data_IF_014667407545
#
_entry.id   IF_014667407545
#
_cell.length_a   1.000
_cell.length_b   1.000
_cell.length_c   1.000
_cell.angle_alpha   90.00
_cell.angle_beta   90.00
_cell.angle_gamma   90.00
#
_symmetry.space_group_name_H-M   'P 1'
#
loop_
_entity.id
_entity.type
_entity.pdbx_description
1 polymer ?
#
# COMPACT_ATOMS: atom_id res chain seq x y z
N UNK A 1 -8.25 3.99 33.12
CA UNK A 1 -6.56 4.32 32.20
C UNK A 1 -7.24 4.43 31.24
N UNK A 2 -6.65 5.74 30.07
CA UNK A 2 -7.19 5.47 28.82
C UNK A 2 -5.99 5.25 28.03
N UNK A 3 -6.15 3.96 26.62
CA UNK A 3 -5.35 3.26 26.21
C UNK A 3 -5.43 4.66 25.12
N UNK A 4 -4.19 4.73 24.52
CA UNK A 4 -3.77 5.14 23.58
C UNK A 4 -3.48 4.61 22.23
N UNK A 5 -4.16 4.54 20.88
CA UNK A 5 -3.15 3.71 20.14
C UNK A 5 -2.84 5.07 18.79
N UNK A 6 -1.71 4.18 18.19
CA UNK A 6 -1.73 5.36 17.42
C UNK A 6 -1.69 4.46 15.88
N UNK A 7 -2.05 4.69 15.22
CA UNK A 7 -1.54 4.22 13.73
C UNK A 7 -0.85 4.73 12.92
N UNK A 8 0.42 4.72 12.54
CA UNK A 8 1.17 5.22 11.59
C UNK A 8 1.54 4.47 10.13
N UNK A 9 0.71 4.77 8.90
CA UNK A 9 0.91 4.15 7.72
C UNK A 9 1.90 5.39 7.05
N UNK A 10 2.98 3.99 6.69
CA UNK A 10 3.64 5.07 5.57
C UNK A 10 3.26 4.56 3.92
N UNK A 11 3.13 5.43 3.21
CA UNK A 11 2.47 5.39 2.06
C UNK A 11 4.25 5.08 1.27
N UNK A 12 3.63 4.23 0.21
CA UNK A 12 4.74 4.03 -0.62
C UNK A 12 6.05 2.95 -0.46
N UNK A 13 5.42 2.56 1.04
CA UNK A 13 6.22 1.05 1.56
C UNK A 13 6.15 -0.05 1.55
N UNK A 14 6.16 -0.68 0.80
CA UNK A 14 5.43 -1.64 0.53
C UNK A 14 6.79 -2.90 1.06
N UNK A 15 5.97 -4.31 1.16
CA UNK A 15 7.44 -5.53 1.30
C UNK A 15 6.29 -6.75 0.97
N UNK A 16 6.29 -6.72 -0.30
CA UNK A 16 6.14 -7.80 -0.82
C UNK A 16 4.67 -7.76 -1.69
N UNK A 17 4.09 -8.78 -2.22
CA UNK A 17 2.99 -8.03 -2.78
C UNK A 17 1.85 -9.66 -2.27
N UNK A 18 0.75 -9.31 -2.64
CA UNK A 18 -0.34 -10.13 -1.61
C UNK A 18 -0.62 -11.00 -2.70
N UNK A 19 -1.26 -12.13 -2.24
CA UNK A 19 -1.35 -13.50 -2.73
C UNK A 19 -2.49 -13.20 -4.19
N UNK A 20 -3.20 -12.46 -4.20
CA UNK A 20 -3.88 -11.98 -5.40
C UNK A 20 -3.21 -11.31 -6.51
N UNK A 21 -2.01 -10.75 -6.12
CA UNK A 21 -1.45 -9.49 -6.83
C UNK A 21 -1.43 -9.77 -8.79
N UNK A 22 -1.14 -10.82 -8.66
CA UNK A 22 -1.14 -11.70 -10.34
C UNK A 22 -2.25 -10.96 -10.71
N UNK A 23 -3.39 -11.25 -9.95
CA UNK A 23 -4.84 -10.47 -10.75
C UNK A 23 -4.82 -9.20 -11.34
N UNK A 24 -4.42 -8.27 -10.13
CA UNK A 24 -4.18 -7.07 -10.52
C UNK A 24 -2.70 -6.80 -11.21
N UNK A 25 -1.91 -7.53 -12.06
CA UNK A 25 -0.74 -7.37 -12.54
C UNK A 25 0.98 -6.72 -11.47
N UNK A 26 0.21 -6.74 -10.40
CA UNK A 26 1.52 -6.70 -8.96
C UNK A 26 2.11 -7.66 -8.71
N UNK A 27 2.46 -8.95 -9.32
CA UNK A 27 3.14 -10.23 -9.13
C UNK A 27 4.46 -9.91 -9.01
N UNK A 28 5.06 -10.23 -8.26
CA UNK A 28 6.58 -9.98 -7.52
C UNK A 28 6.37 -8.29 -7.08
N UNK A 29 6.10 -7.71 -6.71
CA UNK A 29 6.06 -6.20 -6.64
C UNK A 29 6.60 -5.89 -4.97
N UNK A 30 7.41 -5.75 -4.66
CA UNK A 30 8.31 -4.79 -3.32
C UNK A 30 8.87 -3.93 -3.80
N UNK A 31 8.38 -2.85 -2.63
CA UNK A 31 8.74 -1.71 -3.05
C UNK A 31 10.16 -1.14 -2.16
N UNK A 32 10.48 -2.07 -0.67
CA UNK A 32 11.34 -1.80 -0.22
C UNK A 32 12.84 -2.11 -0.64
N UNK A 33 12.38 -3.73 -1.07
CA UNK A 33 13.36 -4.69 -1.44
C UNK A 33 14.33 -4.19 -3.04
N UNK A 34 13.15 -3.49 -3.54
CA UNK A 34 13.50 -2.77 -4.95
C UNK A 34 14.47 -1.69 -4.31
N UNK A 35 14.06 -0.67 -3.39
CA UNK A 35 14.61 0.51 -3.23
C UNK A 35 15.66 -0.01 -2.45
N UNK A 36 16.17 -0.89 -1.86
CA UNK A 36 17.52 -1.31 -0.98
C UNK A 36 18.13 -1.75 -2.15
N UNK A 37 17.89 -2.14 -2.99
CA UNK A 37 18.63 -2.54 -4.56
C UNK A 37 19.63 -1.46 -5.11
N UNK A 38 18.41 -0.26 -5.31
CA UNK A 38 18.83 1.01 -6.29
C UNK A 38 19.94 1.37 -5.23
N UNK A 39 19.65 1.64 -4.14
CA UNK A 39 20.24 2.67 -2.83
C UNK A 39 21.65 1.91 -2.70
N UNK A 40 21.99 0.76 -2.97
CA UNK A 40 22.88 -0.38 -2.88
C UNK A 40 22.75 -0.51 -0.91
N UNK A 41 21.78 -0.55 -0.57
CA UNK A 41 21.33 -0.38 0.72
C UNK A 41 20.88 0.27 1.81
N UNK A 42 19.89 0.04 2.36
CA UNK A 42 19.35 1.17 3.65
C UNK A 42 19.71 0.66 4.70
N UNK A 43 19.82 2.05 5.30
CA UNK A 43 19.68 2.35 6.84
C UNK A 43 18.83 2.79 7.56
N UNK A 44 18.43 1.96 8.09
CA UNK A 44 16.96 1.93 8.75
C UNK A 44 17.01 1.33 10.24
N UNK A 45 17.67 2.13 11.22
CA UNK A 45 18.25 1.20 12.60
C UNK A 45 17.62 1.17 13.66
N UNK A 46 16.11 2.29 13.24
CA UNK A 46 15.43 1.91 14.05
C UNK A 46 13.74 1.35 13.85
N UNK A 47 13.59 0.54 12.51
CA UNK A 47 12.66 -0.06 11.61
C UNK A 47 13.37 -1.61 12.07
N UNK A 48 14.76 -1.58 12.14
CA UNK A 48 15.83 -2.84 11.97
C UNK A 48 15.29 -3.42 13.78
N UNK A 49 15.53 -2.59 14.61
CA UNK A 49 15.16 -2.34 16.33
C UNK A 49 13.31 -3.27 16.42
N UNK A 50 12.82 -2.59 15.62
CA UNK A 50 11.52 -3.23 15.64
C UNK A 50 10.97 -4.29 14.82
N UNK A 51 11.88 -4.89 14.19
CA UNK A 51 11.70 -6.11 13.63
C UNK A 51 11.57 -6.55 12.77
N UNK A 52 12.16 -5.36 11.57
CA UNK A 52 11.90 -5.10 9.65
C UNK A 52 12.72 -6.20 9.47
N UNK A 53 13.93 -6.22 9.93
CA UNK A 53 14.55 -7.15 8.97
C UNK A 53 14.13 -8.97 8.99
N UNK A 54 13.28 -9.26 9.55
CA UNK A 54 12.69 -10.34 9.80
C UNK A 54 11.53 -10.83 8.47
N UNK A 55 10.58 -9.80 8.39
CA UNK A 55 9.81 -10.04 7.09
C UNK A 55 10.45 -10.31 5.71
N UNK A 56 11.74 -9.81 5.44
CA UNK A 56 11.70 -10.23 4.20
C UNK A 56 13.76 -9.89 4.27
N UNK A 57 14.31 -10.03 2.66
CA UNK A 57 15.76 -9.67 2.94
C UNK A 57 16.52 -8.63 2.11
N UNK A 58 16.75 -7.52 3.13
CA UNK A 58 16.49 -6.32 2.15
C UNK A 58 18.30 -5.65 2.37
N UNK A 59 18.66 -5.48 1.58
CA UNK A 59 20.02 -4.98 1.81
C UNK A 59 20.29 -3.86 2.32
N UNK A 60 21.03 -3.95 3.58
CA UNK A 60 21.52 -3.22 4.62
C UNK A 60 20.59 -3.19 5.50
N UNK A 61 19.35 -3.55 5.69
CA UNK A 61 18.42 -3.76 6.45
C UNK A 61 18.77 -5.76 7.17
N UNK A 62 18.92 -5.27 8.60
CA UNK A 62 19.44 -6.64 9.07
C UNK A 62 18.24 -7.13 10.45
N UNK A 63 17.90 -8.52 10.44
CA UNK A 63 17.24 -9.37 11.82
C UNK A 63 17.97 -8.58 13.29
N UNK A 64 17.53 -8.07 13.63
CA UNK A 64 18.04 -7.82 15.04
C UNK A 64 17.63 -9.63 15.90
N UNK A 65 18.50 -9.89 16.55
CA UNK A 65 18.33 -11.04 17.62
C UNK A 65 17.10 -11.19 18.25
N UNK A 66 17.17 -9.51 19.21
CA UNK A 66 16.53 -9.43 20.31
C UNK A 66 15.58 -7.66 19.44
N UNK A 67 14.24 -8.22 18.74
CA UNK A 67 13.86 -6.94 18.25
C UNK A 67 12.97 -6.43 19.70
N UNK A 68 12.59 -5.03 19.90
CA UNK A 68 11.97 -4.63 20.72
C UNK A 68 10.58 -4.47 20.68
N UNK A 69 9.88 -4.45 19.21
CA UNK A 69 8.79 -4.84 18.44
C UNK A 69 8.05 -6.02 18.51
N UNK A 70 6.72 -6.28 17.61
CA UNK A 70 6.48 -7.03 17.24
C UNK A 70 6.26 -7.02 15.91
N UNK A 71 6.24 -7.91 15.10
CA UNK A 71 6.74 -7.94 13.60
C UNK A 71 5.44 -8.88 13.07
N UNK A 72 5.20 -8.50 12.14
CA UNK A 72 4.54 -9.49 11.16
C UNK A 72 3.27 -8.88 9.44
N UNK A 73 3.22 -9.65 8.69
CA UNK A 73 2.81 -9.77 8.03
C UNK A 73 1.10 -9.63 7.66
N UNK A 74 0.38 -8.70 7.10
CA UNK A 74 -1.06 -8.69 7.10
C UNK A 74 -1.57 -9.18 5.76
N UNK A 75 -2.00 -9.69 5.34
CA UNK A 75 -3.43 -9.82 4.02
C UNK A 75 -4.54 -8.79 4.47
N UNK A 76 -4.91 -8.82 3.14
CA UNK A 76 -6.11 -7.40 3.06
C UNK A 76 -7.28 -8.45 2.51
N UNK A 77 -8.62 -9.03 3.54
CA UNK A 77 -9.92 -9.37 3.32
C UNK A 77 -10.56 -8.56 1.95
N UNK A 78 -10.86 -7.43 1.93
CA UNK A 78 -11.33 -6.24 0.96
C UNK A 78 -10.58 -6.72 -0.68
N UNK A 79 -11.60 -7.37 -1.52
CA UNK A 79 -11.13 -7.50 -2.90
C UNK A 79 -11.12 -5.92 -3.44
N UNK A 80 -9.84 -5.94 -4.39
CA UNK A 80 -9.69 -4.61 -5.05
C UNK A 80 -8.52 -3.73 -4.89
N UNK A 81 -7.62 -3.45 -5.40
CA UNK A 81 -6.61 -2.45 -5.98
C UNK A 81 -7.04 -0.68 -5.36
N UNK A 82 -7.00 -0.16 -4.35
CA UNK A 82 -7.38 1.11 -4.12
C UNK A 82 -6.80 1.33 -2.51
N UNK A 83 -6.65 3.00 -2.58
CA UNK A 83 -6.21 3.16 -1.07
C UNK A 83 -7.35 3.37 -0.15
N UNK A 84 -8.78 3.59 -0.77
CA UNK A 84 -9.41 3.77 -0.43
C UNK A 84 -10.11 2.81 0.76
N UNK A 85 -10.42 1.43 -0.05
CA UNK A 85 -10.58 0.19 0.76
C UNK A 85 -10.11 -0.03 1.52
N UNK A 86 -8.54 -0.10 1.37
CA UNK A 86 -7.30 -0.40 2.19
C UNK A 86 -7.53 0.30 3.45
N UNK A 87 -7.44 1.51 3.24
CA UNK A 87 -7.76 2.28 4.51
C UNK A 87 -9.35 2.31 5.75
N UNK A 88 -10.12 1.34 4.54
CA UNK A 88 -11.33 1.43 5.49
C UNK A 88 -11.08 0.31 5.73
N UNK A 89 -10.58 -0.92 5.80
CA UNK A 89 -10.49 -2.05 6.28
C UNK A 89 -9.14 -2.12 7.47
N UNK A 90 -8.53 -1.22 7.14
CA UNK A 90 -6.77 -0.98 8.37
C UNK A 90 -8.30 -0.18 9.62
N UNK A 91 -9.53 0.44 9.22
CA UNK A 91 -10.18 0.80 10.22
C UNK A 91 -11.49 0.20 10.98
N UNK A 92 -11.44 -1.22 10.19
CA UNK A 92 -12.40 -2.28 10.54
C UNK A 92 -13.57 -2.27 9.85
N UNK A 93 -13.56 -1.97 8.76
CA UNK A 93 -14.64 -1.99 7.72
C UNK A 93 -14.09 -2.94 6.21
N UNK A 94 -14.66 -3.74 5.97
CA UNK A 94 -14.12 -4.67 4.76
C UNK A 94 -15.55 -4.62 3.81
N UNK A 95 -15.02 -4.36 2.40
CA UNK A 95 -15.46 -4.20 1.66
C UNK A 95 -15.50 -5.74 1.09
N UNK A 96 -16.76 -6.37 1.25
CA UNK A 96 -17.29 -7.86 0.72
C UNK A 96 -17.19 -7.16 -1.37
N UNK A 97 -18.05 -6.58 -1.48
CA UNK A 97 -17.78 -6.17 -3.27
C UNK A 97 -16.94 -5.24 -3.57
N UNK A 98 -15.56 -6.34 -4.46
CA UNK A 98 -14.64 -5.12 -5.13
C UNK A 98 -15.00 -3.89 -5.89
N UNK A 99 -14.33 -2.91 -5.88
CA UNK A 99 -14.50 -1.98 -6.92
C UNK A 99 -14.29 -2.37 -8.30
N UNK A 100 -14.95 -1.42 -9.03
CA UNK A 100 -15.03 -2.10 -10.25
C UNK A 100 -13.72 -1.16 -10.88
N UNK A 101 -12.73 -1.37 -11.81
CA UNK A 101 -11.72 -0.25 -12.02
C UNK A 101 -12.29 0.18 -13.10
N UNK A 102 -12.41 1.43 -13.58
CA UNK A 102 -12.95 1.90 -15.28
C UNK A 102 -12.25 2.74 -15.56
N UNK A 103 -11.97 2.31 -16.51
CA UNK A 103 -10.66 2.33 -17.61
C UNK A 103 -10.94 3.83 -18.06
N UNK A 104 -11.76 4.45 -18.41
CA UNK A 104 -12.06 5.90 -18.89
C UNK A 104 -13.19 6.37 -18.08
N UNK A 105 -13.71 7.43 -18.01
CA UNK A 105 -14.71 7.97 -17.56
C UNK A 105 -15.89 8.17 -19.11
N UNK A 106 -17.00 7.64 -18.68
CA UNK A 106 -17.96 8.26 -20.34
C UNK A 106 -18.16 9.70 -20.81
N UNK A 107 -18.12 9.63 -21.86
CA UNK A 107 -18.24 10.91 -22.46
C UNK A 107 -18.92 11.98 -22.19
N UNK A 108 -20.29 11.22 -21.38
CA UNK A 108 -21.20 12.41 -20.95
C UNK A 108 -21.31 12.40 -19.60
N UNK A 109 -20.05 11.69 -18.75
CA UNK A 109 -19.86 12.60 -17.78
C UNK A 109 -18.72 12.81 -17.74
N UNK A 110 -17.52 13.11 -18.08
CA UNK A 110 -16.57 14.03 -18.56
C UNK A 110 -17.67 15.60 -19.62
N UNK A 111 -18.57 15.09 -19.91
CA UNK A 111 -18.78 16.80 -20.77
C UNK A 111 -19.63 17.08 -19.34
N UNK A 112 -20.03 16.31 -18.54
CA UNK A 112 -20.94 17.04 -17.38
C UNK A 112 -20.09 17.70 -16.47
N UNK A 113 -18.97 16.93 -16.32
CA UNK A 113 -17.94 17.53 -15.11
C UNK A 113 -17.37 18.77 -16.04
N UNK A 114 -17.18 18.91 -17.18
CA UNK A 114 -16.60 19.94 -17.84
C UNK A 114 -17.62 21.32 -17.96
N UNK A 115 -18.92 20.72 -18.15
CA UNK A 115 -19.55 21.94 -18.21
C UNK A 115 -20.06 22.69 -16.77
N UNK A 116 -19.82 21.82 -15.52
CA UNK A 116 -19.47 21.99 -13.98
C UNK A 116 -18.51 23.09 -13.72
N UNK A 117 -17.31 22.46 -14.35
CA UNK A 117 -16.22 23.38 -13.76
C UNK A 117 -16.06 24.75 -15.10
N UNK A 118 -16.35 24.75 -16.19
CA UNK A 118 -15.97 25.64 -17.22
C UNK A 118 -14.95 25.20 -17.54
N UNK A 119 -14.05 24.42 -17.79
CA UNK A 119 -13.18 24.05 -18.13
C UNK A 119 -13.21 22.52 -18.39
N UNK A 120 -11.86 22.85 -19.41
CA UNK A 120 -12.01 21.27 -19.97
C UNK A 120 -10.92 20.16 -18.98
N UNK A 121 -11.17 18.67 -19.37
CA UNK A 121 -10.32 18.08 -19.00
C UNK A 121 -9.26 17.88 -19.87
N UNK A 122 -7.80 17.88 -18.97
CA UNK A 122 -6.88 17.38 -19.64
C UNK A 122 -6.37 16.13 -20.57
N UNK A 123 -7.21 15.10 -20.42
CA UNK A 123 -7.51 13.83 -20.92
C UNK A 123 -8.70 12.75 -20.08
N UNK A 124 -8.62 11.16 -20.31
CA UNK A 124 -9.45 10.54 -19.87
C UNK A 124 -9.08 9.40 -20.67
N UNK A 125 -8.19 9.10 -19.78
CA UNK A 125 -7.52 7.62 -19.72
C UNK A 125 -7.44 7.13 -18.59
#
# INVERSE_FOLDING_TARGET
MMTRIVLLVLDGFGIGALPDADVYGDAGCNTLQRLAAISKGLALPNFEQLGLGHLGQFQGIRPMVQPEGCYGTLGFSTKGKNSLSGHWEIAGYVIEEGERPCETFTTELANALEAALGQKTLGNC
#
